data_IF_799062121964
#
_entry.id   IF_799062121964
#
_cell.length_a   1.000
_cell.length_b   1.000
_cell.length_c   1.000
_cell.angle_alpha   90.00
_cell.angle_beta   90.00
_cell.angle_gamma   90.00
#
_symmetry.space_group_name_H-M   'P 1'
#
loop_
_entity.id
_entity.type
_entity.pdbx_description
1 polymer ?
#
# COMPACT_ATOMS: atom_id res chain seq x y z
N UNK A 1 43.55 21.97 -1.06
CA UNK A 1 42.68 20.71 -1.46
C UNK A 1 41.95 21.40 0.02
N UNK A 2 40.83 21.71 0.49
CA UNK A 2 39.78 21.54 1.04
C UNK A 2 39.01 20.42 1.58
N UNK A 3 39.27 19.45 2.20
CA UNK A 3 38.54 18.23 2.18
C UNK A 3 36.91 18.31 2.47
N UNK A 4 35.98 18.98 1.81
CA UNK A 4 34.67 19.00 1.78
C UNK A 4 34.34 17.58 1.75
N UNK A 5 33.96 17.12 3.32
CA UNK A 5 33.72 15.56 3.17
C UNK A 5 32.13 15.39 3.42
N UNK A 6 31.83 14.88 1.81
CA UNK A 6 30.67 14.89 1.64
C UNK A 6 29.78 14.43 3.04
N UNK A 7 28.98 15.05 3.78
CA UNK A 7 28.57 14.33 4.62
C UNK A 7 26.66 13.98 4.60
N UNK A 8 26.86 12.64 3.83
CA UNK A 8 25.45 11.56 3.19
C UNK A 8 24.75 11.80 5.02
N UNK A 9 23.55 12.83 4.93
CA UNK A 9 23.05 13.12 6.09
C UNK A 9 21.21 12.31 5.94
N UNK A 10 21.49 11.04 5.97
CA UNK A 10 20.60 10.04 6.36
C UNK A 10 19.14 10.52 6.89
N UNK A 11 19.00 11.65 7.54
CA UNK A 11 18.27 11.96 8.49
C UNK A 11 16.86 11.85 7.99
N UNK A 12 16.43 11.85 6.42
CA UNK A 12 15.36 12.03 5.42
C UNK A 12 14.69 10.58 5.05
N UNK A 13 15.40 9.25 5.34
CA UNK A 13 14.83 7.91 5.37
C UNK A 13 13.90 7.57 5.79
N UNK A 14 14.15 7.72 7.30
CA UNK A 14 13.23 6.78 8.00
C UNK A 14 11.53 7.54 7.91
N UNK A 15 11.66 8.73 8.00
CA UNK A 15 10.35 9.25 7.52
C UNK A 15 9.62 8.67 6.35
N UNK A 16 10.83 8.63 5.50
CA UNK A 16 10.57 7.42 4.06
C UNK A 16 9.29 6.15 4.03
N UNK A 17 10.38 5.49 4.93
CA UNK A 17 10.62 4.10 4.98
C UNK A 17 9.41 3.76 5.90
N UNK A 18 9.29 4.84 7.23
CA UNK A 18 7.91 4.26 8.05
C UNK A 18 6.51 4.89 7.43
N UNK A 19 6.51 5.80 6.18
CA UNK A 19 5.48 5.82 5.51
C UNK A 19 5.44 4.87 4.98
N UNK A 20 6.03 4.13 3.55
CA UNK A 20 6.14 3.22 3.31
C UNK A 20 5.77 2.10 4.06
N UNK A 21 6.39 1.45 5.05
CA UNK A 21 5.87 0.37 5.80
C UNK A 21 4.56 0.40 6.23
N UNK A 22 4.06 1.58 7.43
CA UNK A 22 2.74 1.59 7.58
C UNK A 22 1.58 1.72 6.61
N UNK A 23 1.67 3.04 6.17
CA UNK A 23 0.84 3.58 4.57
C UNK A 23 0.74 2.09 3.75
N UNK A 24 2.33 2.04 3.35
CA UNK A 24 1.68 0.78 2.33
C UNK A 24 1.17 -0.79 2.72
N UNK A 25 1.43 -0.76 4.02
CA UNK A 25 0.85 -1.75 4.67
C UNK A 25 -0.78 -1.68 4.93
N UNK A 26 -1.39 -0.46 4.83
CA UNK A 26 -2.54 -0.23 4.88
C UNK A 26 -3.37 0.07 3.71
N UNK A 27 -2.68 0.34 2.57
CA UNK A 27 -2.54 0.33 1.23
C UNK A 27 -2.89 -1.26 0.52
N UNK A 28 -1.94 -1.87 1.06
CA UNK A 28 -1.74 -3.63 0.27
C UNK A 28 -3.11 -4.21 1.01
N UNK A 29 -3.62 -3.76 2.40
CA UNK A 29 -4.91 -4.40 3.02
C UNK A 29 -6.22 -4.39 2.56
N UNK A 30 -5.85 -2.81 2.14
CA UNK A 30 -7.43 -1.96 1.23
C UNK A 30 -7.43 -2.88 -0.31
N UNK A 31 -6.31 -2.89 -0.92
CA UNK A 31 -6.07 -3.67 -2.60
C UNK A 31 -6.61 -5.40 -2.33
N UNK A 32 -6.08 -5.88 -1.54
CA UNK A 32 -6.11 -7.28 -1.13
C UNK A 32 -7.92 -7.26 -0.92
N UNK A 33 -8.22 -6.76 -0.55
CA UNK A 33 -9.57 -6.47 0.23
C UNK A 33 -10.69 -6.16 -1.05
N UNK A 34 -10.28 -5.24 -1.82
CA UNK A 34 -10.88 -4.83 -3.10
C UNK A 34 -10.68 -6.11 -3.83
N UNK A 35 -9.96 -6.80 -3.66
CA UNK A 35 -9.71 -8.11 -5.07
C UNK A 35 -11.00 -9.06 -4.23
N UNK A 36 -10.52 -9.79 -2.89
CA UNK A 36 -11.52 -10.36 -2.26
C UNK A 36 -12.94 -10.20 -2.59
N UNK A 37 -13.31 -9.15 -2.55
CA UNK A 37 -14.91 -8.69 -3.23
C UNK A 37 -15.21 -8.59 -4.55
N UNK A 38 -14.42 -8.44 -5.62
CA UNK A 38 -14.32 -7.94 -6.76
C UNK A 38 -14.42 -9.40 -7.31
N UNK A 39 -13.94 -10.59 -6.68
CA UNK A 39 -13.71 -12.03 -7.21
C UNK A 39 -15.30 -12.64 -7.53
N UNK A 40 -15.23 -12.64 -8.53
CA UNK A 40 -16.38 -13.72 -9.06
C UNK A 40 -16.88 -14.85 -8.33
N UNK A 41 -17.69 -14.98 -7.68
CA UNK A 41 -17.79 -16.27 -6.96
C UNK A 41 -17.50 -16.46 -5.19
N UNK A 42 -16.58 -15.32 -4.91
CA UNK A 42 -16.46 -15.39 -3.62
C UNK A 42 -15.21 -16.25 -3.34
N UNK A 43 -14.37 -15.72 -2.11
CA UNK A 43 -13.03 -16.46 -1.85
C UNK A 43 -13.52 -17.22 -1.43
N UNK A 44 -14.24 -18.10 -0.16
CA UNK A 44 -14.65 -19.29 -0.03
C UNK A 44 -14.72 -20.31 -0.48
N UNK A 45 -15.25 -20.06 -1.47
CA UNK A 45 -15.07 -21.55 -3.14
C UNK A 45 -13.93 -22.11 -3.15
N UNK A 46 -13.12 -21.80 -3.36
CA UNK A 46 -11.49 -22.09 -3.36
C UNK A 46 -10.49 -22.14 -2.96
N UNK A 47 -9.79 -23.07 -2.21
CA UNK A 47 -8.25 -22.42 -1.55
C UNK A 47 -7.38 -22.14 -2.23
N UNK A 48 -7.05 -22.14 -3.64
CA UNK A 48 -6.00 -21.76 -4.25
C UNK A 48 -6.43 -20.19 -4.62
N UNK A 49 -7.95 -19.85 -4.45
CA UNK A 49 -7.97 -18.13 -5.02
C UNK A 49 -7.64 -17.32 -3.21
N UNK A 50 -7.73 -17.85 -2.43
CA UNK A 50 -7.55 -17.27 -0.88
C UNK A 50 -5.83 -17.35 -0.78
N UNK A 51 -5.47 -18.49 -1.26
CA UNK A 51 -3.57 -18.41 -1.26
C UNK A 51 -3.13 -16.96 -2.39
N UNK A 52 -4.01 -17.21 -3.46
CA UNK A 52 -3.13 -16.34 -4.24
C UNK A 52 -3.48 -14.68 -4.17
N UNK A 53 -4.66 -14.57 -3.44
CA UNK A 53 -5.24 -13.33 -2.79
C UNK A 53 -4.08 -13.39 -1.32
N UNK A 54 -3.83 -14.12 -0.78
CA UNK A 54 -2.84 -14.10 0.83
C UNK A 54 -1.25 -13.79 -0.03
N UNK A 55 -1.16 -14.59 -1.25
CA UNK A 55 0.41 -14.35 -1.95
C UNK A 55 0.48 -12.68 -2.72
N UNK A 56 -0.76 -12.47 -3.28
CA UNK A 56 -0.72 -10.90 -3.33
C UNK A 56 -0.48 -9.67 -2.69
N UNK A 57 -0.56 -9.91 -1.22
CA UNK A 57 0.26 -8.92 -0.14
C UNK A 57 1.25 -8.56 -0.18
N UNK A 58 2.19 -9.60 -0.21
CA UNK A 58 3.42 -9.62 0.29
C UNK A 58 3.90 -8.22 -1.61
N UNK A 59 4.07 -8.78 -2.53
CA UNK A 59 4.63 -8.28 -3.75
C UNK A 59 3.99 -6.65 -4.23
N UNK A 60 2.82 -6.63 -3.37
CA UNK A 60 2.00 -5.11 -3.21
C UNK A 60 3.34 -4.19 -2.14
N UNK A 61 3.20 -4.71 -0.92
CA UNK A 61 3.56 -4.23 0.34
C UNK A 61 5.22 -3.99 -0.26
N UNK A 62 5.70 -4.95 -0.84
CA UNK A 62 7.23 -4.76 -1.40
C UNK A 62 7.23 -4.08 -2.23
N UNK A 63 6.55 -3.58 -3.72
CA UNK A 63 6.62 -2.04 -4.50
C UNK A 63 6.58 -1.31 -3.83
N UNK A 64 5.32 -0.95 -2.85
CA UNK A 64 5.27 0.49 -2.56
C UNK A 64 6.22 0.56 -1.65
N UNK A 65 7.13 -0.26 -0.32
CA UNK A 65 8.28 -0.14 0.09
C UNK A 65 9.24 0.44 -0.94
N UNK A 66 9.24 0.17 -2.10
CA UNK A 66 10.36 0.09 -3.20
C UNK A 66 9.83 1.52 -3.74
N UNK A 67 8.74 1.88 -3.88
CA UNK A 67 8.39 3.21 -4.40
C UNK A 67 8.14 4.26 -3.40
N UNK A 68 8.56 3.74 -2.07
CA UNK A 68 8.62 5.34 -1.27
C UNK A 68 9.75 6.24 -1.11
N UNK A 69 10.95 4.88 -1.87
CA UNK A 69 12.45 5.91 -2.00
C UNK A 69 12.38 6.71 -2.98
N UNK A 70 11.28 6.91 -4.01
CA UNK A 70 11.17 7.77 -5.27
C UNK A 70 10.63 8.85 -4.73
N UNK A 71 10.27 9.44 -3.70
CA UNK A 71 9.77 10.53 -3.10
C UNK A 71 11.35 11.14 -2.55
N UNK A 72 11.11 12.53 -2.88
CA UNK A 72 12.49 13.56 -2.36
C UNK A 72 12.07 13.67 -0.89
N UNK A 73 11.38 13.69 -0.16
CA UNK A 73 10.70 14.17 0.81
C UNK A 73 9.54 13.48 1.59
N UNK A 74 10.18 13.13 3.31
CA UNK A 74 9.24 12.16 3.76
C UNK A 74 8.07 12.50 3.80
N UNK A 75 7.64 13.83 4.15
CA UNK A 75 6.51 14.47 3.90
C UNK A 75 5.50 14.34 2.74
N UNK A 76 6.14 13.92 1.58
CA UNK A 76 5.74 14.19 0.26
C UNK A 76 5.52 12.42 0.47
N UNK A 77 6.09 11.80 0.55
CA UNK A 77 5.59 10.43 0.68
C UNK A 77 4.76 10.20 1.66
N UNK A 78 4.71 10.93 2.88
CA UNK A 78 3.28 10.30 3.85
C UNK A 78 1.90 11.33 2.62
N UNK A 79 2.06 12.19 2.30
CA UNK A 79 0.59 12.92 1.67
C UNK A 79 0.85 12.07 0.28
N UNK A 80 1.39 11.36 -0.37
CA UNK A 80 0.96 10.58 -1.60
C UNK A 80 0.59 9.29 -1.10
N UNK A 81 1.54 8.59 -0.41
CA UNK A 81 0.56 7.38 0.43
C UNK A 81 -0.47 7.33 1.22
N UNK A 82 -0.57 8.33 1.71
CA UNK A 82 -1.84 8.43 2.79
C UNK A 82 -2.99 8.73 1.62
N UNK A 83 -2.61 9.31 0.55
CA UNK A 83 -3.80 10.13 -0.10
C UNK A 83 -4.09 8.84 -1.27
N UNK A 84 -3.10 7.89 -1.27
CA UNK A 84 -3.47 6.12 -2.03
C UNK A 84 -4.20 5.68 -1.08
N UNK A 85 -3.61 5.59 -0.04
CA UNK A 85 -4.33 4.81 0.99
C UNK A 85 -6.01 5.12 1.52
N UNK A 86 -6.03 6.39 1.62
CA UNK A 86 -7.77 6.73 1.78
C UNK A 86 -8.48 6.45 0.24
N UNK A 87 -7.79 6.87 -0.58
CA UNK A 87 -8.70 6.34 -2.02
C UNK A 87 -8.46 5.11 -2.08
N UNK A 88 -8.01 3.90 -1.81
CA UNK A 88 -8.42 2.73 -1.98
C UNK A 88 -9.22 1.77 -0.76
N UNK A 89 -9.62 2.86 0.47
CA UNK A 89 -10.04 2.33 1.02
C UNK A 89 -11.51 3.23 0.72
N UNK A 90 -11.80 4.34 0.08
CA UNK A 90 -13.01 4.49 -0.07
C UNK A 90 -13.61 4.10 -1.22
N UNK A 91 -12.72 3.84 -2.20
CA UNK A 91 -13.68 2.35 -3.45
C UNK A 91 -13.78 1.14 -2.67
N UNK A 92 -12.65 0.95 -1.78
CA UNK A 92 -13.25 -0.52 -0.99
C UNK A 92 -14.85 -0.26 -0.46
N UNK A 93 -14.67 0.92 0.28
CA UNK A 93 -15.99 1.47 0.99
C UNK A 93 -17.19 1.24 0.17
N UNK A 94 -17.26 1.75 -0.95
CA UNK A 94 -17.55 2.08 -2.40
C UNK A 94 -18.42 0.84 -2.90
N UNK A 95 -17.28 0.11 -3.13
CA UNK A 95 -17.92 -1.33 -3.63
C UNK A 95 -18.70 -1.96 -2.53
N UNK A 96 -18.02 -1.77 -1.21
CA UNK A 96 -19.04 -2.89 -0.67
C UNK A 96 -20.50 -2.21 0.13
N UNK A 97 -20.85 -0.64 -0.54
CA UNK A 97 -22.04 -0.21 -0.55
C UNK A 97 -22.77 -0.92 -1.34
N UNK A 98 -22.29 -0.75 -2.66
CA UNK A 98 -22.57 -0.90 -3.89
C UNK A 98 -23.47 -2.79 -3.65
N UNK A 99 -22.20 -3.50 -3.60
CA UNK A 99 -22.65 -5.15 -3.34
C UNK A 99 -22.99 -5.24 -2.27
N UNK A 100 -23.01 -4.88 -1.35
CA UNK A 100 -23.12 -5.18 -0.37
C UNK A 100 -25.05 -5.09 -0.21
N UNK A 101 -25.07 -3.73 -0.13
CA UNK A 101 -26.66 -3.37 -0.39
C UNK A 101 -27.70 -3.76 -1.56
N UNK A 102 -27.03 -4.83 -2.29
CA UNK A 102 -27.78 -5.69 -3.39
C UNK A 102 -27.92 -6.93 -3.23
N UNK A 103 -27.24 -7.27 -1.88
CA UNK A 103 -27.54 -8.71 -0.74
C UNK A 103 -28.98 -8.51 -0.03
#
# INVERSE_FOLDING_TARGET
MSNDTFRYSSRSWFGKASAGLILGFALALSLTGLFAWLWPGGLMHSSGKTQLNMWLMSPIWALVLGFCFLFRTGLRAWLWLGGATLLSFAVLFAVKAFLGGAA
#
